data_IF_526200145420
#
_entry.id   IF_526200145420
#
_cell.length_a   1.000
_cell.length_b   1.000
_cell.length_c   1.000
_cell.angle_alpha   90.00
_cell.angle_beta   90.00
_cell.angle_gamma   90.00
#
_symmetry.space_group_name_H-M   'P 1'
#
loop_
_entity.id
_entity.type
_entity.pdbx_description
1 polymer ?
#
# COMPACT_ATOMS: atom_id res chain seq x y z
N UNK A 1 70.43 21.74 33.01
CA UNK A 1 69.85 20.69 34.57
C UNK A 1 69.34 20.02 33.78
N UNK A 2 70.07 18.42 33.60
CA UNK A 2 69.26 17.49 33.18
C UNK A 2 68.90 16.81 33.84
N UNK A 3 67.52 15.92 33.94
CA UNK A 3 66.71 14.99 34.36
C UNK A 3 66.16 14.16 33.36
N UNK A 4 66.46 12.57 32.94
CA UNK A 4 66.01 11.94 31.87
C UNK A 4 64.90 10.92 33.23
N UNK A 5 64.42 9.80 32.35
CA UNK A 5 64.25 8.67 32.54
C UNK A 5 62.60 8.52 32.46
N UNK A 6 61.48 7.35 31.98
CA UNK A 6 61.84 6.05 31.57
C UNK A 6 61.08 5.47 30.96
N UNK A 7 60.94 5.10 29.38
CA UNK A 7 60.50 3.97 28.63
C UNK A 7 60.58 2.74 29.36
N UNK A 8 59.12 2.07 29.45
CA UNK A 8 58.87 0.95 30.02
C UNK A 8 58.31 0.13 28.52
N UNK A 9 58.80 -0.45 27.61
CA UNK A 9 58.35 -1.39 26.99
C UNK A 9 57.91 -3.04 27.32
N UNK A 10 56.86 -3.11 27.66
CA UNK A 10 56.08 -4.71 28.14
C UNK A 10 56.05 -5.57 27.31
N UNK A 11 56.73 -6.79 26.45
CA UNK A 11 56.93 -7.19 25.27
C UNK A 11 56.93 -8.82 25.89
N UNK A 12 55.44 -9.28 26.40
CA UNK A 12 54.98 -10.80 25.64
C UNK A 12 53.96 -10.82 25.14
N UNK A 13 54.03 -11.83 23.94
CA UNK A 13 54.79 -13.08 24.08
C UNK A 13 53.70 -14.24 23.47
N UNK A 14 53.43 -14.98 22.77
CA UNK A 14 52.39 -16.02 21.99
C UNK A 14 51.17 -15.58 22.49
N UNK A 15 50.25 -15.99 21.57
CA UNK A 15 50.10 -17.66 21.37
C UNK A 15 49.11 -17.24 20.32
N UNK A 16 49.24 -17.92 18.44
CA UNK A 16 48.51 -18.02 18.02
C UNK A 16 47.47 -18.98 17.66
N UNK A 17 46.23 -18.86 17.52
CA UNK A 17 45.32 -20.29 17.29
C UNK A 17 44.52 -19.46 16.18
N UNK A 18 45.18 -20.78 15.33
CA UNK A 18 44.85 -21.35 13.97
C UNK A 18 43.45 -21.07 13.62
N UNK A 19 43.12 -20.63 12.32
CA UNK A 19 41.42 -20.70 12.18
C UNK A 19 40.72 -22.41 12.41
N UNK A 20 39.44 -21.77 12.65
CA UNK A 20 38.60 -22.98 12.46
C UNK A 20 37.51 -22.39 12.46
N UNK A 21 37.25 -22.23 10.90
CA UNK A 21 35.45 -22.04 10.75
C UNK A 21 35.00 -22.97 10.92
N UNK A 22 34.03 -22.50 11.73
CA UNK A 22 32.69 -23.66 11.75
C UNK A 22 31.88 -22.71 11.79
N UNK A 23 31.20 -23.20 10.61
CA UNK A 23 29.88 -22.54 10.43
C UNK A 23 28.73 -23.28 10.77
N UNK A 24 27.84 -23.38 11.83
CA UNK A 24 27.01 -23.85 12.58
C UNK A 24 25.71 -22.40 11.76
N UNK A 25 25.29 -22.29 11.64
CA UNK A 25 23.97 -21.32 11.13
C UNK A 25 23.14 -22.20 11.70
N UNK A 26 22.56 -22.21 13.12
CA UNK A 26 21.31 -22.09 13.67
C UNK A 26 20.51 -21.10 13.48
N UNK A 27 19.55 -21.46 12.70
CA UNK A 27 18.28 -20.48 12.14
C UNK A 27 17.46 -20.00 13.34
N UNK A 28 17.52 -19.32 13.98
CA UNK A 28 16.83 -18.95 14.89
C UNK A 28 15.47 -19.01 14.55
N UNK A 29 14.99 -19.32 15.65
CA UNK A 29 13.23 -19.48 15.63
C UNK A 29 12.27 -18.30 15.25
N UNK A 30 12.88 -17.11 14.52
CA UNK A 30 12.39 -16.11 14.15
C UNK A 30 12.62 -16.33 12.62
N UNK A 31 13.29 -17.35 12.04
CA UNK A 31 13.23 -17.70 10.51
C UNK A 31 12.19 -18.41 10.30
N UNK A 32 11.88 -19.61 11.08
CA UNK A 32 10.79 -20.65 11.18
C UNK A 32 9.72 -19.74 11.01
N UNK A 33 9.13 -18.88 11.85
CA UNK A 33 8.11 -17.88 11.90
C UNK A 33 8.01 -17.00 10.76
N UNK A 34 9.24 -16.55 10.21
CA UNK A 34 9.27 -15.83 9.37
C UNK A 34 8.43 -16.95 8.14
N UNK A 35 9.18 -17.85 7.55
CA UNK A 35 8.99 -18.61 6.78
C UNK A 35 7.23 -18.95 6.90
N UNK A 36 6.85 -19.52 7.80
CA UNK A 36 5.21 -19.52 8.22
C UNK A 36 4.57 -18.67 7.83
N UNK A 37 4.90 -17.17 8.38
CA UNK A 37 4.29 -16.09 7.63
C UNK A 37 4.28 -15.81 6.47
N UNK A 38 5.08 -16.05 5.80
CA UNK A 38 5.75 -16.26 4.30
C UNK A 38 4.82 -17.35 3.53
N UNK A 39 4.46 -18.31 4.08
CA UNK A 39 3.74 -19.44 3.60
C UNK A 39 1.99 -19.24 3.49
N UNK A 40 1.34 -18.38 4.82
CA UNK A 40 0.39 -18.35 5.18
C UNK A 40 0.32 -17.06 3.77
N UNK A 41 0.97 -15.99 3.81
CA UNK A 41 0.72 -14.81 3.02
C UNK A 41 0.96 -15.16 1.71
N UNK A 42 1.28 -16.36 0.88
CA UNK A 42 1.32 -16.87 -0.39
C UNK A 42 -0.05 -17.82 -0.35
N UNK A 43 -0.65 -18.75 0.85
CA UNK A 43 -1.75 -19.45 0.69
C UNK A 43 -2.93 -18.46 0.53
N UNK A 44 -3.09 -17.38 1.19
CA UNK A 44 -4.32 -16.22 0.76
C UNK A 44 -4.33 -15.73 -0.46
N UNK A 45 -3.01 -15.09 -0.66
CA UNK A 45 -3.08 -14.89 -2.30
C UNK A 45 -3.44 -15.79 -3.48
N UNK A 46 -2.98 -17.37 -3.03
CA UNK A 46 -3.88 -17.98 -4.02
C UNK A 46 -5.44 -18.92 -3.68
N UNK A 47 -5.66 -18.31 -2.29
CA UNK A 47 -7.26 -18.20 -1.66
C UNK A 47 -8.20 -17.12 -2.17
N UNK A 48 -7.47 -16.42 -2.33
CA UNK A 48 -8.34 -15.05 -2.70
C UNK A 48 -7.52 -14.49 -4.97
N UNK A 49 -8.29 -16.04 -5.20
CA UNK A 49 -8.35 -16.11 -6.81
C UNK A 49 -8.17 -15.19 -7.65
N UNK A 50 -6.97 -14.08 -7.79
CA UNK A 50 -6.86 -13.39 -8.37
C UNK A 50 -5.68 -13.62 -9.65
N UNK A 51 -5.37 -14.91 -9.48
CA UNK A 51 -5.18 -15.45 -11.04
C UNK A 51 -6.10 -16.42 -11.63
N UNK A 52 -6.85 -16.57 -11.18
CA UNK A 52 -8.19 -17.40 -11.97
C UNK A 52 -8.84 -16.31 -13.26
N UNK A 53 -9.05 -15.04 -12.74
CA UNK A 53 -9.00 -13.97 -13.38
C UNK A 53 -8.68 -13.73 -14.76
N UNK A 54 -7.44 -13.84 -14.74
CA UNK A 54 -6.53 -13.67 -16.18
C UNK A 54 -7.09 -14.67 -17.24
N UNK A 55 -7.41 -15.78 -17.24
CA UNK A 55 -7.73 -16.67 -18.20
C UNK A 55 -8.74 -16.66 -18.43
N UNK A 56 -9.60 -16.51 -18.08
CA UNK A 56 -11.25 -16.76 -18.36
C UNK A 56 -11.53 -15.24 -19.81
N UNK A 57 -11.28 -16.23 -20.78
CA UNK A 57 -11.69 -15.29 -22.16
C UNK A 57 -13.01 -15.00 -21.97
N UNK A 58 -13.86 -14.12 -22.18
CA UNK A 58 -15.01 -13.79 -22.89
C UNK A 58 -15.52 -14.53 -24.29
N UNK A 59 -16.41 -15.05 -24.59
CA UNK A 59 -16.41 -15.57 -25.79
C UNK A 59 -17.26 -14.80 -26.02
N UNK A 60 -17.18 -14.19 -27.41
CA UNK A 60 -17.72 -12.76 -28.28
C UNK A 60 -18.83 -13.99 -28.28
N UNK A 61 -20.13 -13.36 -28.16
CA UNK A 61 -21.44 -13.62 -28.30
C UNK A 61 -21.91 -12.02 -28.76
N UNK A 62 -21.66 -11.32 -30.19
CA UNK A 62 -22.67 -10.57 -31.05
C UNK A 62 -23.56 -10.50 -30.75
N UNK A 63 -24.41 -10.32 -30.04
CA UNK A 63 -26.10 -10.08 -30.06
C UNK A 63 -26.67 -8.78 -30.42
N UNK A 64 -26.74 -8.85 -32.02
CA UNK A 64 -27.23 -7.17 -32.42
C UNK A 64 -29.32 -7.81 -31.96
N UNK A 65 -29.86 -6.76 -31.10
CA UNK A 65 -30.53 -6.61 -30.78
C UNK A 65 -31.15 -4.94 -30.42
N UNK A 66 -31.39 -4.31 -32.08
CA UNK A 66 -32.06 -3.43 -31.93
C UNK A 66 -33.35 -3.29 -31.30
N UNK A 67 -33.72 -2.47 -30.60
CA UNK A 67 -35.19 -1.99 -30.29
C UNK A 67 -35.32 -0.30 -30.01
N UNK A 68 -35.39 0.75 -31.02
CA UNK A 68 -35.41 1.67 -31.19
C UNK A 68 -37.08 1.87 -30.14
N UNK A 69 -36.52 2.66 -29.68
CA UNK A 69 -37.59 4.06 -28.69
C UNK A 69 -37.12 5.66 -28.27
N UNK A 70 -37.51 6.88 -28.48
CA UNK A 70 -37.15 7.57 -28.71
C UNK A 70 -37.82 8.51 -27.56
N UNK A 71 -36.89 9.72 -27.38
CA UNK A 71 -37.36 10.69 -26.45
C UNK A 71 -36.05 10.57 -25.40
N UNK A 72 -35.42 11.50 -24.94
CA UNK A 72 -35.29 13.05 -25.23
C UNK A 72 -34.34 13.46 -23.97
N UNK A 73 -33.21 14.58 -24.07
CA UNK A 73 -32.78 15.10 -22.90
C UNK A 73 -31.96 13.93 -22.14
N UNK A 74 -30.83 13.50 -22.02
CA UNK A 74 -30.31 12.73 -21.16
C UNK A 74 -28.91 11.75 -21.71
N UNK A 75 -28.28 12.52 -22.97
CA UNK A 75 -27.11 12.27 -23.47
C UNK A 75 -25.57 12.05 -22.65
N UNK A 76 -25.70 13.08 -21.09
CA UNK A 76 -23.79 13.25 -20.44
C UNK A 76 -24.06 12.38 -19.52
N UNK A 77 -25.00 12.03 -18.96
CA UNK A 77 -25.33 11.16 -17.58
C UNK A 77 -25.25 9.55 -17.96
N UNK A 78 -25.82 8.86 -18.88
CA UNK A 78 -25.67 7.52 -19.23
C UNK A 78 -24.30 7.16 -19.84
N UNK A 79 -24.09 8.16 -20.35
CA UNK A 79 -21.95 8.02 -20.91
C UNK A 79 -20.94 7.69 -19.59
N UNK A 80 -21.37 8.91 -19.09
CA UNK A 80 -20.54 9.18 -17.58
C UNK A 80 -19.96 7.62 -16.89
N UNK A 81 -21.61 7.17 -16.46
CA UNK A 81 -21.59 6.03 -15.59
C UNK A 81 -21.33 4.67 -16.25
N UNK A 82 -21.14 4.48 -17.02
CA UNK A 82 -20.41 2.86 -17.75
C UNK A 82 -19.16 3.09 -18.16
N UNK A 83 -18.26 4.89 -18.22
CA UNK A 83 -17.35 4.77 -18.21
C UNK A 83 -16.49 4.77 -16.94
N UNK A 84 -17.11 5.17 -15.71
CA UNK A 84 -16.75 5.39 -15.08
C UNK A 84 -16.33 3.68 -13.85
N UNK A 85 -17.19 3.37 -14.25
CA UNK A 85 -17.80 1.87 -13.85
C UNK A 85 -16.52 0.83 -14.46
N UNK A 86 -16.35 1.34 -16.12
CA UNK A 86 -15.26 0.22 -16.45
C UNK A 86 -13.79 1.02 -16.40
N UNK A 87 -13.47 2.18 -15.69
CA UNK A 87 -12.09 2.38 -15.14
C UNK A 87 -11.72 2.13 -14.02
N UNK A 88 -12.77 1.81 -12.96
CA UNK A 88 -12.81 1.52 -11.41
C UNK A 88 -12.32 -0.20 -11.64
N UNK A 89 -13.14 -0.87 -12.75
CA UNK A 89 -12.74 -2.03 -12.50
C UNK A 89 -11.35 -2.84 -13.23
N UNK A 90 -10.61 -1.54 -13.85
CA UNK A 90 -9.51 -1.64 -14.24
C UNK A 90 -8.36 -1.94 -12.72
N UNK A 91 -7.75 -2.89 -13.59
CA UNK A 91 -6.60 -3.58 -12.90
C UNK A 91 -5.48 -2.18 -12.65
N UNK A 92 -5.43 -1.08 -13.11
CA UNK A 92 -4.64 -0.03 -13.93
C UNK A 92 -5.35 0.99 -12.63
N UNK A 93 -6.64 0.96 -12.20
CA UNK A 93 -7.07 1.80 -11.72
C UNK A 93 -6.80 1.13 -10.00
N UNK A 94 -7.43 0.07 -9.67
CA UNK A 94 -7.01 -0.60 -8.58
C UNK A 94 -5.60 -1.02 -7.77
N UNK A 95 -4.37 -1.12 -8.41
CA UNK A 95 -3.53 -1.54 -8.59
C UNK A 95 -2.48 -0.48 -8.64
N UNK A 96 -2.22 0.15 -9.41
CA UNK A 96 -1.47 1.04 -10.19
C UNK A 96 -1.67 2.16 -9.62
N UNK A 97 -3.06 2.81 -9.60
CA UNK A 97 -2.94 4.17 -9.26
C UNK A 97 -3.28 4.11 -7.69
N UNK A 98 -4.34 3.29 -7.30
CA UNK A 98 -4.67 3.04 -5.65
C UNK A 98 -3.70 2.69 -5.18
N UNK A 99 -2.69 2.28 -5.78
CA UNK A 99 -1.25 1.76 -4.81
C UNK A 99 -0.05 2.63 -5.04
N UNK A 100 -0.12 3.58 -5.85
CA UNK A 100 0.73 4.64 -6.33
C UNK A 100 0.24 5.78 -5.08
N UNK A 101 -0.59 6.18 -5.22
CA UNK A 101 -1.43 6.83 -3.85
C UNK A 101 -1.10 6.23 -2.59
N UNK A 102 -0.90 5.10 -2.44
CA UNK A 102 -0.71 4.71 -1.29
C UNK A 102 0.65 4.83 -0.89
N UNK A 103 1.33 4.39 -1.60
CA UNK A 103 3.09 4.60 -1.35
C UNK A 103 3.57 6.46 -1.41
N UNK A 104 2.51 6.99 -2.38
CA UNK A 104 3.12 8.34 -2.12
C UNK A 104 2.41 9.00 -0.90
N UNK A 105 1.28 8.02 -0.16
CA UNK A 105 1.06 8.72 1.37
C UNK A 105 1.91 8.60 1.93
N UNK A 106 2.57 7.08 2.55
CA UNK A 106 3.46 6.84 3.05
C UNK A 106 4.57 7.52 2.89
N UNK A 107 5.17 8.22 2.11
CA UNK A 107 6.31 8.90 1.63
C UNK A 107 6.18 10.54 2.17
N UNK A 108 4.67 10.76 2.02
CA UNK A 108 4.59 12.12 2.21
C UNK A 108 4.29 12.38 4.14
N UNK A 109 3.43 11.62 4.67
CA UNK A 109 3.77 11.31 6.32
C UNK A 109 5.48 10.74 6.58
N UNK A 110 6.30 10.21 6.05
CA UNK A 110 7.96 9.76 6.09
C UNK A 110 8.35 11.54 6.25
N UNK A 111 8.22 11.91 4.97
CA UNK A 111 8.54 13.14 5.20
C UNK A 111 7.95 14.67 5.88
N UNK A 112 6.93 14.46 6.43
CA UNK A 112 6.39 15.26 7.42
C UNK A 112 6.57 14.92 8.66
N UNK A 113 6.99 13.60 9.36
CA UNK A 113 7.00 13.60 10.83
C UNK A 113 8.76 12.96 10.79
N UNK A 114 9.48 12.79 10.19
CA UNK A 114 10.61 11.40 9.96
C UNK A 114 11.98 12.76 10.61
N UNK A 115 11.55 13.99 10.27
CA UNK A 115 12.82 15.41 10.37
C UNK A 115 14.31 15.01 9.28
N UNK A 116 14.42 13.47 8.63
CA UNK A 116 15.48 13.48 8.31
C UNK A 116 15.58 13.96 6.36
N UNK A 117 14.42 14.50 6.55
CA UNK A 117 14.45 15.19 4.92
C UNK A 117 14.59 16.81 5.38
N UNK A 118 14.54 17.14 6.00
CA UNK A 118 15.06 18.57 6.79
C UNK A 118 16.80 18.73 7.01
N UNK A 119 16.91 17.74 7.90
CA UNK A 119 17.91 17.46 8.16
C UNK A 119 19.12 17.32 7.16
N UNK A 120 18.79 16.38 5.50
CA UNK A 120 19.61 15.68 4.64
C UNK A 120 19.44 17.60 4.08
N UNK A 121 18.65 18.67 4.36
CA UNK A 121 18.66 19.76 3.29
C UNK A 121 17.66 19.35 1.75
N UNK A 122 16.79 18.07 1.86
CA UNK A 122 15.93 17.88 0.68
C UNK A 122 14.54 18.77 0.81
N UNK A 123 14.02 19.49 2.12
CA UNK A 123 13.32 20.20 2.26
C UNK A 123 13.49 21.17 3.81
N UNK A 124 13.17 22.33 4.09
CA UNK A 124 13.49 23.47 4.69
C UNK A 124 12.37 22.92 6.30
N UNK A 125 12.74 23.74 7.17
CA UNK A 125 11.52 23.36 8.89
C UNK A 125 10.25 23.27 8.25
N UNK A 126 10.26 24.86 7.42
CA UNK A 126 8.89 25.37 7.15
C UNK A 126 8.06 24.28 6.14
N UNK A 127 9.01 23.80 5.21
CA UNK A 127 8.07 23.10 4.45
C UNK A 127 7.68 21.85 4.92
N UNK A 128 8.74 21.78 5.74
CA UNK A 128 8.21 20.11 7.00
C UNK A 128 7.04 20.07 7.81
N UNK A 129 6.83 21.39 8.25
CA UNK A 129 5.78 22.01 9.07
C UNK A 129 3.89 21.90 7.89
N UNK A 130 4.39 22.61 6.54
CA UNK A 130 3.85 22.53 5.76
C UNK A 130 3.17 21.24 5.43
N UNK A 131 4.05 20.10 4.98
CA UNK A 131 3.74 18.82 5.06
C UNK A 131 2.97 17.99 6.49
N UNK A 132 3.13 18.60 7.53
CA UNK A 132 2.59 17.91 8.61
C UNK A 132 0.91 18.60 8.06
N UNK A 133 0.57 20.05 7.63
CA UNK A 133 -0.73 20.17 7.68
C UNK A 133 -1.32 19.32 6.24
N UNK A 134 -0.78 19.48 5.40
CA UNK A 134 -1.17 18.69 4.38
C UNK A 134 -1.59 17.61 5.13
N UNK A 135 -0.83 16.68 5.41
CA UNK A 135 -0.95 15.16 6.20
C UNK A 135 -2.19 15.27 7.16
N UNK A 136 -2.62 16.15 7.73
CA UNK A 136 -3.39 16.54 8.88
C UNK A 136 -4.79 16.59 8.04
N UNK A 137 -5.37 17.58 6.77
CA UNK A 137 -6.03 17.44 5.75
C UNK A 137 -6.32 16.36 4.76
N UNK A 138 -5.35 15.19 4.70
CA UNK A 138 -5.52 14.22 3.98
C UNK A 138 -6.13 13.48 5.15
N UNK A 139 -5.60 13.31 6.33
CA UNK A 139 -6.40 12.59 7.28
C UNK A 139 -7.85 12.89 7.45
N UNK A 140 -7.95 13.77 7.50
CA UNK A 140 -9.76 14.84 7.70
C UNK A 140 -10.10 13.81 6.77
N UNK A 141 -9.91 14.36 5.18
CA UNK A 141 -10.45 13.94 4.14
C UNK A 141 -11.08 12.43 4.65
N UNK A 142 -10.24 11.38 4.36
CA UNK A 142 -10.26 10.31 4.82
C UNK A 142 -11.00 9.69 6.05
N UNK A 143 -10.71 10.44 6.79
CA UNK A 143 -11.87 10.25 8.32
C UNK A 143 -13.25 10.49 7.87
N UNK A 144 -13.38 11.38 7.25
CA UNK A 144 -14.80 11.41 6.45
C UNK A 144 -15.21 10.45 5.37
N UNK A 145 -14.31 10.04 4.07
CA UNK A 145 -15.01 8.85 3.17
C UNK A 145 -15.37 7.50 4.19
N UNK A 146 -14.13 7.24 4.93
CA UNK A 146 -14.47 6.06 5.38
C UNK A 146 -15.80 5.43 6.31
N UNK A 147 -16.46 6.30 7.30
CA UNK A 147 -17.75 6.26 7.91
C UNK A 147 -18.73 5.97 6.75
N UNK A 148 -18.73 7.13 5.68
CA UNK A 148 -19.57 6.89 4.26
C UNK A 148 -19.44 6.13 3.34
N UNK A 149 -18.09 4.98 3.20
CA UNK A 149 -17.96 4.22 3.10
C UNK A 149 -18.39 2.63 3.41
N UNK A 150 -18.27 2.87 4.73
CA UNK A 150 -19.07 1.78 6.28
C UNK A 150 -20.45 1.65 6.03
N UNK A 151 -21.25 2.80 5.79
CA UNK A 151 -22.41 2.72 5.64
C UNK A 151 -23.09 2.36 4.77
N UNK A 152 -22.21 2.56 3.17
CA UNK A 152 -22.82 2.29 1.49
C UNK A 152 -22.56 0.58 1.87
N UNK A 153 -21.72 0.07 1.84
CA UNK A 153 -20.84 -1.04 1.69
C UNK A 153 -21.74 -2.28 2.51
N UNK A 154 -22.29 -1.67 4.13
CA UNK A 154 -23.23 -2.01 4.82
C UNK A 154 -24.62 -1.66 4.63
N UNK A 155 -25.13 -1.31 3.77
CA UNK A 155 -26.53 -0.84 3.19
C UNK A 155 -26.61 -1.64 1.65
N UNK A 156 -25.57 -1.76 0.98
CA UNK A 156 -25.15 -3.12 0.12
C UNK A 156 -25.41 -4.37 0.17
N UNK A 157 -24.95 -4.61 1.66
CA UNK A 157 -24.74 -6.10 2.01
C UNK A 157 -23.76 -7.00 1.67
N UNK A 158 -22.60 -5.83 1.52
CA UNK A 158 -21.28 -6.53 0.88
C UNK A 158 -20.27 -7.16 2.25
N UNK A 159 -20.02 -8.32 1.65
CA UNK A 159 -19.89 -9.66 3.03
C UNK A 159 -18.43 -9.09 2.89
N UNK A 160 -17.60 -8.19 2.55
CA UNK A 160 -16.24 -7.86 3.19
C UNK A 160 -16.59 -5.99 2.85
N UNK A 161 -17.50 -5.73 3.70
CA UNK A 161 -17.41 -4.32 4.19
C UNK A 161 -16.46 -3.79 4.80
N UNK A 162 -15.73 -4.68 5.72
CA UNK A 162 -14.74 -3.64 6.78
C UNK A 162 -13.52 -3.93 6.09
N UNK A 163 -13.02 -4.68 4.59
CA UNK A 163 -12.23 -4.46 3.72
C UNK A 163 -11.99 -3.95 3.43
N UNK A 164 -13.22 -3.19 2.78
CA UNK A 164 -13.50 -2.27 1.98
C UNK A 164 -13.43 -0.95 2.64
N UNK A 165 -13.86 -0.71 3.74
CA UNK A 165 -13.58 0.37 4.63
C UNK A 165 -11.91 0.78 4.87
N UNK A 166 -11.25 0.01 5.13
CA UNK A 166 -10.24 -0.41 5.72
C UNK A 166 -9.41 0.16 4.65
N UNK A 167 -9.55 -0.02 3.08
CA UNK A 167 -8.73 0.10 1.71
C UNK A 167 -9.18 2.09 1.60
N UNK A 168 -10.77 2.50 2.07
CA UNK A 168 -11.13 3.42 1.80
C UNK A 168 -10.12 4.40 2.81
N UNK A 169 -9.99 3.78 4.21
CA UNK A 169 -9.11 4.66 5.23
C UNK A 169 -7.62 4.74 5.02
N UNK A 170 -7.36 4.01 3.86
CA UNK A 170 -5.85 3.97 3.37
C UNK A 170 -5.26 4.84 2.61
N UNK A 171 -6.63 4.92 1.43
CA UNK A 171 -6.20 5.42 -0.04
C UNK A 171 -7.51 6.76 -0.06
N UNK A 172 -8.65 6.92 0.60
CA UNK A 172 -9.20 7.56 0.47
C UNK A 172 -10.43 7.98 -0.67
N UNK A 173 -10.66 8.74 -1.26
CA UNK A 173 -11.88 8.62 -1.82
C UNK A 173 -11.78 7.97 -3.44
N UNK A 174 -10.47 7.98 -3.74
CA UNK A 174 -10.45 6.51 -5.01
C UNK A 174 -10.93 5.22 -4.44
N UNK A 175 -10.88 4.54 -3.59
CA UNK A 175 -11.39 3.78 -2.70
C UNK A 175 -12.49 3.41 -2.43
N UNK A 176 -13.33 4.97 -2.10
CA UNK A 176 -14.54 4.71 -1.50
C UNK A 176 -15.33 5.11 -3.05
N UNK A 177 -14.83 5.52 -4.46
CA UNK A 177 -15.53 5.38 -5.68
C UNK A 177 -15.47 3.91 -6.33
N UNK A 178 -15.04 2.83 -5.89
CA UNK A 178 -14.66 1.98 -5.96
C UNK A 178 -16.19 1.19 -5.00
N UNK A 179 -16.63 1.41 -3.62
CA UNK A 179 -17.24 1.21 -2.87
C UNK A 179 -18.52 1.68 -3.78
N UNK A 180 -18.68 2.56 -4.26
CA UNK A 180 -19.99 3.30 -4.54
C UNK A 180 -20.02 2.92 -6.06
N UNK A 181 -19.25 2.65 -6.90
CA UNK A 181 -19.36 1.83 -8.37
C UNK A 181 -19.77 0.49 -8.01
N UNK A 182 -19.22 -0.37 -7.42
CA UNK A 182 -19.15 -1.97 -7.22
C UNK A 182 -21.01 -1.86 -7.53
N UNK A 183 -21.18 -3.07 -8.45
CA UNK A 183 -22.30 -4.12 -8.37
C UNK A 183 -22.62 -4.52 -6.88
N UNK A 184 -23.79 -5.13 -6.97
CA UNK A 184 -24.48 -6.20 -5.69
C UNK A 184 -24.15 -7.32 -6.77
N UNK A 185 -23.38 -8.56 -6.28
CA UNK A 185 -23.58 -9.85 -6.12
C UNK A 185 -24.80 -10.41 -6.44
#
# INVERSE_FOLDING_TARGET
>A
MATRSSIAVARRGGVLPTLTSDRSLRPSLTNRALIRLASHARADLRAMGVYKSLLRRPGRRIAANSTKNSGGEDGATKGALPLAQRVVASPLYSVALQGAVFVFLLGLVDAAYSGDWSRIGAISIEEEQQLQRVCAYIALFHSFCTPLAAVVARGRGLSNWALLTLKVAAVGGLALFEVLLTKEE
#
